data_IF_014175487003
#
_entry.id   IF_014175487003
#
_cell.length_a   1.000
_cell.length_b   1.000
_cell.length_c   1.000
_cell.angle_alpha   90.00
_cell.angle_beta   90.00
_cell.angle_gamma   90.00
#
_symmetry.space_group_name_H-M   'P 1'
#
loop_
_entity.id
_entity.type
_entity.pdbx_description
1 polymer ?
#
# COMPACT_ATOMS: atom_id res chain seq x y z
N UNK A 1 -5.37 -62.23 18.39
CA UNK A 1 -5.83 -62.40 16.55
C UNK A 1 -6.57 -63.52 16.41
N UNK A 2 -7.57 -62.92 15.69
CA UNK A 2 -8.12 -63.87 14.04
C UNK A 2 -9.46 -63.23 13.35
N UNK A 3 -9.52 -63.60 12.18
CA UNK A 3 -10.23 -62.59 11.28
C UNK A 3 -11.77 -63.16 10.83
N UNK A 4 -12.69 -61.98 10.94
CA UNK A 4 -14.34 -62.83 10.49
C UNK A 4 -13.76 -62.32 8.69
N UNK A 5 -14.95 -62.77 7.95
CA UNK A 5 -15.00 -63.31 6.71
C UNK A 5 -16.39 -63.35 6.20
N UNK A 6 -16.67 -62.27 5.53
CA UNK A 6 -17.74 -61.91 4.81
C UNK A 6 -18.52 -63.04 3.33
N UNK A 7 -19.22 -63.01 2.67
CA UNK A 7 -19.53 -63.48 1.89
C UNK A 7 -20.01 -63.00 0.39
N UNK A 8 -20.03 -63.54 -0.54
CA UNK A 8 -20.79 -63.59 -2.01
C UNK A 8 -22.39 -63.95 -1.94
N UNK A 9 -23.52 -63.93 -3.13
CA UNK A 9 -23.06 -63.06 -4.49
C UNK A 9 -24.28 -62.40 -4.49
N UNK A 10 -25.40 -62.61 -5.53
CA UNK A 10 -25.29 -62.99 -6.77
C UNK A 10 -26.60 -61.89 -7.79
N UNK A 11 -25.88 -61.82 -9.40
CA UNK A 11 -26.86 -61.59 -10.50
C UNK A 11 -27.91 -60.23 -10.44
N UNK A 12 -28.18 -59.94 -11.66
CA UNK A 12 -28.78 -60.18 -12.49
C UNK A 12 -28.35 -59.83 -14.19
N UNK A 13 -29.03 -59.94 -15.40
CA UNK A 13 -28.99 -59.22 -16.80
C UNK A 13 -29.84 -59.41 -17.42
N UNK A 14 -30.20 -59.12 -18.62
CA UNK A 14 -29.77 -58.23 -19.74
C UNK A 14 -31.33 -57.50 -20.25
N UNK A 15 -30.78 -56.64 -21.30
CA UNK A 15 -32.32 -56.04 -22.46
C UNK A 15 -31.20 -54.73 -23.70
N UNK A 16 -32.07 -55.09 -24.34
CA UNK A 16 -31.74 -54.58 -25.84
C UNK A 16 -32.78 -53.68 -26.49
N UNK A 17 -32.57 -53.45 -27.91
CA UNK A 17 -31.95 -52.58 -28.78
C UNK A 17 -32.16 -51.46 -29.07
N UNK A 18 -31.60 -50.73 -30.40
CA UNK A 18 -32.08 -49.39 -30.91
C UNK A 18 -33.14 -49.43 -31.39
N UNK A 19 -33.72 -47.89 -31.95
CA UNK A 19 -33.87 -47.59 -33.13
C UNK A 19 -32.58 -46.59 -34.18
N UNK A 20 -32.96 -46.78 -35.78
CA UNK A 20 -31.87 -45.48 -36.26
C UNK A 20 -32.63 -43.91 -36.64
N UNK A 21 -31.62 -43.21 -37.11
CA UNK A 21 -32.03 -41.81 -37.65
C UNK A 21 -30.26 -42.03 -38.54
N UNK A 22 -30.42 -41.44 -40.20
CA UNK A 22 -29.67 -41.36 -41.31
C UNK A 22 -28.59 -40.44 -40.87
N UNK A 23 -27.56 -41.16 -41.87
CA UNK A 23 -26.19 -40.19 -42.30
C UNK A 23 -26.62 -38.79 -42.81
N UNK A 24 -25.57 -37.55 -42.14
CA UNK A 24 -25.36 -37.03 -43.02
C UNK A 24 -23.86 -36.29 -43.09
N UNK A 25 -22.74 -36.37 -44.57
CA UNK A 25 -22.00 -35.27 -44.80
C UNK A 25 -20.52 -35.10 -43.57
N UNK A 26 -19.71 -35.39 -44.22
CA UNK A 26 -18.26 -34.97 -43.42
C UNK A 26 -18.02 -33.36 -43.83
N UNK A 27 -17.59 -32.54 -42.92
CA UNK A 27 -16.54 -31.14 -43.29
C UNK A 27 -15.16 -31.13 -43.01
N UNK A 28 -14.47 -30.96 -43.51
CA UNK A 28 -13.04 -30.96 -43.12
C UNK A 28 -12.87 -30.07 -42.29
N UNK A 29 -12.23 -30.24 -40.81
CA UNK A 29 -11.44 -29.49 -39.66
C UNK A 29 -10.52 -29.32 -40.23
N UNK A 30 -10.11 -27.76 -41.19
CA UNK A 30 -8.89 -27.00 -41.51
C UNK A 30 -8.27 -26.34 -40.31
N UNK A 31 -7.18 -26.59 -39.75
CA UNK A 31 -6.47 -26.43 -38.52
C UNK A 31 -5.98 -24.86 -39.26
N UNK A 32 -6.34 -23.41 -39.21
CA UNK A 32 -5.27 -22.18 -39.53
C UNK A 32 -5.08 -21.67 -38.51
N UNK A 33 -4.19 -20.88 -38.43
CA UNK A 33 -3.09 -20.27 -37.62
C UNK A 33 -4.13 -18.62 -37.14
N UNK A 34 -3.77 -18.60 -35.90
CA UNK A 34 -4.58 -17.32 -35.39
C UNK A 34 -3.66 -16.07 -35.58
N UNK A 35 -2.62 -15.41 -36.31
CA UNK A 35 -1.75 -15.01 -36.32
C UNK A 35 -2.25 -13.60 -36.00
N UNK A 36 -1.39 -13.40 -35.28
CA UNK A 36 -1.73 -12.36 -33.98
C UNK A 36 -1.01 -11.21 -34.74
N UNK A 37 -2.42 -10.23 -34.96
CA UNK A 37 -2.74 -9.14 -35.50
C UNK A 37 -1.86 -8.03 -34.73
N UNK A 38 -0.51 -7.78 -35.22
CA UNK A 38 -0.10 -6.04 -34.51
C UNK A 38 -1.20 -4.93 -34.70
N UNK A 39 -1.51 -4.39 -33.53
CA UNK A 39 -1.91 -3.34 -33.06
C UNK A 39 -1.48 -2.19 -33.66
N UNK A 40 -2.13 -1.09 -34.11
CA UNK A 40 -1.04 -0.15 -35.19
C UNK A 40 -0.86 0.86 -33.61
N UNK A 41 0.61 1.45 -34.69
CA UNK A 41 1.62 2.26 -34.11
C UNK A 41 0.90 3.45 -33.64
N UNK A 42 -0.09 3.58 -32.58
CA UNK A 42 -0.48 4.73 -32.38
C UNK A 42 0.62 6.03 -31.75
N UNK A 43 0.54 6.97 -31.47
CA UNK A 43 1.15 8.04 -30.82
C UNK A 43 1.98 7.41 -29.56
N UNK A 44 2.86 7.42 -29.44
CA UNK A 44 3.79 7.33 -28.06
C UNK A 44 2.79 7.63 -26.69
N UNK A 45 2.15 6.59 -25.92
CA UNK A 45 1.77 6.95 -24.46
C UNK A 45 2.53 7.59 -24.03
N UNK A 46 2.82 9.03 -23.53
CA UNK A 46 3.49 9.79 -22.58
C UNK A 46 3.00 9.66 -21.50
N UNK A 47 3.41 8.60 -20.43
CA UNK A 47 3.34 8.41 -19.56
C UNK A 47 4.20 9.34 -18.58
N UNK A 48 3.56 10.17 -17.62
CA UNK A 48 4.43 10.95 -17.33
C UNK A 48 5.39 10.22 -15.80
N UNK A 49 6.37 10.76 -15.47
CA UNK A 49 7.44 10.52 -14.53
C UNK A 49 6.43 10.24 -12.84
N UNK A 50 5.87 11.10 -12.68
CA UNK A 50 4.97 10.28 -11.17
C UNK A 50 3.91 9.46 -11.54
N UNK A 51 3.58 9.23 -12.85
CA UNK A 51 2.80 7.91 -13.46
C UNK A 51 3.01 6.44 -13.05
N UNK A 52 4.99 6.56 -13.57
CA UNK A 52 5.53 5.97 -13.52
C UNK A 52 5.72 5.44 -11.83
N UNK A 53 6.37 6.62 -11.03
CA UNK A 53 6.25 6.10 -9.91
C UNK A 53 5.75 6.01 -8.71
N UNK A 54 3.83 6.23 -8.81
CA UNK A 54 3.28 5.57 -8.16
C UNK A 54 2.79 4.74 -8.43
N UNK A 55 2.75 3.76 -9.69
CA UNK A 55 3.06 2.71 -9.87
C UNK A 55 3.71 1.61 -9.58
N UNK A 56 5.14 2.07 -9.70
CA UNK A 56 5.99 1.36 -8.76
C UNK A 56 5.41 1.33 -7.16
N UNK A 57 5.52 2.89 -6.52
CA UNK A 57 4.73 2.80 -5.30
C UNK A 57 3.70 1.43 -4.99
N UNK A 58 3.08 1.56 -5.59
CA UNK A 58 1.62 0.72 -5.97
C UNK A 58 2.07 -1.27 -5.93
N UNK A 59 3.24 -1.00 -6.82
CA UNK A 59 3.62 -2.16 -6.47
C UNK A 59 4.80 -2.98 -5.72
N UNK A 60 5.56 -1.86 -5.09
CA UNK A 60 6.10 -2.04 -4.13
C UNK A 60 5.50 -2.19 -2.33
N UNK A 61 4.51 -1.39 -2.40
CA UNK A 61 3.36 -1.51 -1.46
C UNK A 61 2.49 -2.97 -1.55
N UNK A 62 2.88 -3.94 -2.34
CA UNK A 62 2.22 -5.39 -2.20
C UNK A 62 3.42 -6.48 -2.46
N UNK A 63 4.82 -6.35 -3.03
CA UNK A 63 5.40 -7.18 -3.10
C UNK A 63 7.02 -7.07 -3.17
N UNK A 64 7.06 -5.44 -1.87
CA UNK A 64 8.59 -4.92 -1.57
C UNK A 64 9.18 -4.39 -2.65
N UNK A 65 10.62 -3.97 -3.36
CA UNK A 65 11.50 -3.40 -4.35
C UNK A 65 11.26 -4.57 -4.57
N UNK A 66 11.97 -5.65 -4.72
CA UNK A 66 11.81 -6.97 -5.51
C UNK A 66 10.75 -7.13 -6.59
N UNK A 67 9.64 -6.88 -6.33
CA UNK A 67 8.29 -6.63 -7.14
C UNK A 67 8.45 -5.59 -8.40
N UNK A 68 9.42 -4.70 -8.06
CA UNK A 68 9.64 -3.55 -8.41
C UNK A 68 10.31 -3.82 -10.08
N UNK A 69 10.10 -4.45 -10.96
CA UNK A 69 10.47 -5.07 -12.03
C UNK A 69 10.09 -4.41 -13.34
N UNK A 70 10.69 -4.21 -14.27
CA UNK A 70 11.34 -3.57 -15.77
C UNK A 70 9.45 -4.58 -16.30
N UNK A 71 9.23 -5.36 -16.50
CA UNK A 71 7.92 -6.16 -16.49
C UNK A 71 6.94 -5.87 -15.78
N UNK A 72 6.18 -6.11 -14.54
CA UNK A 72 5.22 -4.91 -13.56
C UNK A 72 5.45 -3.65 -14.10
N UNK A 73 5.97 -2.78 -13.77
CA UNK A 73 5.75 -1.19 -14.16
C UNK A 73 5.52 -1.05 -15.32
N UNK A 74 6.19 -1.89 -16.17
CA UNK A 74 5.82 -1.30 -17.92
C UNK A 74 4.54 -1.83 -18.02
N UNK A 75 3.89 -3.07 -17.82
CA UNK A 75 2.67 -3.78 -18.04
C UNK A 75 1.62 -2.65 -17.28
N UNK A 76 1.93 -2.09 -15.99
CA UNK A 76 0.60 -1.45 -15.53
C UNK A 76 0.92 0.30 -15.99
N UNK A 77 1.87 0.46 -16.31
CA UNK A 77 1.84 1.67 -17.07
C UNK A 77 1.36 1.74 -18.44
N UNK A 78 0.59 1.06 -18.96
CA UNK A 78 0.05 0.34 -19.90
C UNK A 78 1.14 0.66 -21.40
N UNK A 79 1.96 0.44 -21.11
CA UNK A 79 3.46 0.47 -22.01
C UNK A 79 3.97 -0.21 -22.08
N UNK A 80 5.17 -0.38 -23.19
CA UNK A 80 6.39 -1.70 -23.56
C UNK A 80 7.55 -0.94 -22.68
N UNK A 81 8.17 -2.79 -22.30
CA UNK A 81 9.28 -2.37 -21.80
C UNK A 81 10.61 -1.60 -22.93
N UNK A 82 10.43 -1.42 -24.00
CA UNK A 82 11.05 -0.39 -24.63
C UNK A 82 10.88 1.19 -24.42
N UNK A 83 9.82 1.10 -23.66
CA UNK A 83 9.49 2.68 -23.23
C UNK A 83 9.74 2.98 -21.75
N UNK A 84 10.13 1.98 -20.96
CA UNK A 84 10.56 2.51 -19.86
C UNK A 84 12.47 2.43 -20.25
N UNK A 85 12.90 2.11 -21.20
CA UNK A 85 14.20 1.89 -21.22
C UNK A 85 14.49 3.27 -21.89
N UNK A 86 13.46 3.84 -22.68
CA UNK A 86 13.73 4.98 -23.23
C UNK A 86 13.61 6.35 -22.44
N UNK A 87 13.39 6.22 -21.00
CA UNK A 87 13.07 6.83 -20.23
C UNK A 87 14.44 6.77 -19.02
N UNK A 88 13.82 5.72 -18.55
CA UNK A 88 15.27 5.00 -17.74
C UNK A 88 16.61 4.29 -17.96
N UNK A 89 17.40 4.58 -17.91
CA UNK A 89 18.43 3.79 -17.85
C UNK A 89 18.97 2.22 -17.67
N UNK A 90 17.98 2.07 -16.37
CA UNK A 90 18.25 0.68 -15.51
C UNK A 90 17.33 0.44 -14.58
N UNK A 91 16.95 -0.76 -14.31
CA UNK A 91 15.96 -0.63 -12.99
C UNK A 91 16.22 0.26 -11.43
N UNK A 92 17.69 0.14 -11.39
CA UNK A 92 18.50 0.85 -9.86
C UNK A 92 18.64 2.12 -10.45
N UNK A 93 18.47 2.84 -11.46
CA UNK A 93 18.40 3.73 -11.88
C UNK A 93 16.71 4.66 -11.32
N UNK A 94 15.93 3.63 -12.39
CA UNK A 94 14.82 4.12 -11.72
C UNK A 94 14.23 4.06 -10.15
N UNK A 95 14.98 2.81 -9.42
CA UNK A 95 14.80 2.71 -7.59
C UNK A 95 15.17 4.45 -7.39
N UNK A 96 16.45 4.81 -7.73
CA UNK A 96 16.91 5.87 -7.33
C UNK A 96 16.09 7.08 -7.50
N UNK A 97 16.03 7.45 -9.14
CA UNK A 97 14.59 7.98 -9.17
C UNK A 97 13.54 8.12 -8.18
N UNK A 98 13.03 7.06 -8.26
CA UNK A 98 11.64 6.50 -7.24
C UNK A 98 11.73 6.91 -5.91
N UNK A 99 12.89 6.71 -4.98
CA UNK A 99 13.28 6.94 -4.00
C UNK A 99 13.55 8.68 -3.51
N UNK A 100 14.14 9.07 -4.84
CA UNK A 100 13.79 10.86 -4.49
C UNK A 100 12.50 11.26 -4.82
N UNK A 101 11.74 11.04 -5.81
CA UNK A 101 10.33 11.27 -5.99
C UNK A 101 9.46 11.00 -4.59
N UNK A 102 9.51 10.09 -3.81
CA UNK A 102 8.87 9.05 -2.20
C UNK A 102 9.58 10.82 -1.34
N UNK A 103 10.75 10.86 -1.23
CA UNK A 103 11.63 11.70 -0.43
C UNK A 103 10.64 13.47 -0.66
N UNK A 104 10.66 13.53 -1.97
CA UNK A 104 10.02 15.14 -2.39
C UNK A 104 8.80 14.78 -1.73
N UNK A 105 7.33 14.00 -2.15
CA UNK A 105 6.18 13.75 -1.73
C UNK A 105 6.09 14.16 -0.33
N UNK A 106 6.95 12.95 0.39
CA UNK A 106 7.08 13.07 1.61
C UNK A 106 7.49 14.41 2.91
N UNK A 107 8.59 14.62 1.97
CA UNK A 107 8.75 16.54 2.37
C UNK A 107 7.91 17.41 2.02
N UNK A 108 7.09 17.63 1.04
CA UNK A 108 5.93 18.16 0.40
C UNK A 108 4.73 18.16 1.66
N UNK A 109 4.35 16.99 1.65
CA UNK A 109 3.74 16.23 3.07
C UNK A 109 4.02 17.11 4.53
N UNK A 110 5.26 17.27 4.79
CA UNK A 110 5.74 17.98 5.69
C UNK A 110 5.86 19.32 5.81
N UNK A 111 6.05 19.56 4.11
CA UNK A 111 5.94 21.25 4.70
C UNK A 111 5.03 21.52 4.30
N UNK A 112 3.45 21.24 3.86
CA UNK A 112 2.36 21.11 4.09
C UNK A 112 1.51 21.38 5.66
N UNK A 113 2.24 20.75 6.47
CA UNK A 113 2.09 20.36 7.81
C UNK A 113 2.62 21.54 8.70
N UNK A 114 4.19 22.24 8.16
CA UNK A 114 4.45 23.54 8.26
C UNK A 114 3.83 24.81 8.13
N UNK A 115 3.49 24.94 6.53
CA UNK A 115 2.98 26.45 6.43
C UNK A 115 1.39 26.06 7.19
N UNK A 116 0.81 25.34 7.63
CA UNK A 116 -0.46 25.75 8.34
C UNK A 116 -0.24 26.41 9.83
N UNK A 117 1.13 27.20 10.22
CA UNK A 117 1.54 28.52 10.33
C UNK A 117 0.35 29.44 11.27
N UNK A 118 -0.35 29.33 10.15
CA UNK A 118 -1.55 30.58 10.30
C UNK A 118 -3.22 30.40 11.08
N UNK A 119 -2.98 28.93 11.23
CA UNK A 119 -3.82 27.91 12.20
C UNK A 119 -3.51 28.47 13.78
N UNK A 120 -4.78 28.44 15.05
CA UNK A 120 -4.22 28.58 16.10
C UNK A 120 -3.58 27.16 16.73
N UNK A 121 -2.73 26.92 17.69
CA UNK A 121 -2.36 25.98 18.15
C UNK A 121 -3.21 24.43 18.53
N UNK A 122 -4.17 25.14 19.11
CA UNK A 122 -5.45 23.95 19.14
C UNK A 122 -5.93 23.33 17.39
N UNK A 123 -6.56 24.32 16.28
CA UNK A 123 -6.47 23.79 15.25
C UNK A 123 -5.86 22.62 14.28
N UNK A 124 -3.87 23.46 14.94
CA UNK A 124 -3.19 22.89 14.16
C UNK A 124 -2.89 20.84 15.09
N UNK A 125 -3.45 20.92 16.24
CA UNK A 125 -3.47 19.94 17.07
C UNK A 125 -4.58 18.74 16.30
N UNK A 126 -5.73 19.37 15.84
CA UNK A 126 -6.72 19.06 15.93
C UNK A 126 -6.51 18.31 14.45
N UNK A 127 -5.63 19.51 13.38
CA UNK A 127 -5.98 18.76 12.07
C UNK A 127 -4.71 17.77 12.75
N UNK A 128 -3.74 17.32 12.82
CA UNK A 128 -2.75 16.57 13.02
C UNK A 128 -2.82 15.42 13.41
N UNK A 129 -4.05 15.00 14.52
CA UNK A 129 -4.33 13.94 14.93
C UNK A 129 -5.55 13.56 13.82
N UNK A 130 -6.11 14.62 13.14
CA UNK A 130 -6.66 14.25 11.99
C UNK A 130 -6.32 13.47 10.85
N UNK A 131 -5.11 13.56 10.19
CA UNK A 131 -4.28 13.16 8.95
C UNK A 131 -4.58 11.96 8.66
N UNK A 132 -4.75 10.75 9.65
CA UNK A 132 -4.64 9.55 9.13
C UNK A 132 -6.17 9.14 8.70
N UNK A 133 -7.34 10.07 9.40
CA UNK A 133 -8.86 9.84 8.97
C UNK A 133 -9.26 10.31 7.56
N UNK A 134 -8.45 11.58 6.97
CA UNK A 134 -9.21 12.20 6.33
C UNK A 134 -8.71 11.98 4.88
N UNK A 135 -8.48 11.05 4.39
CA UNK A 135 -7.68 10.54 3.27
C UNK A 135 -8.25 8.47 3.15
N UNK A 136 -9.35 8.49 1.73
CA UNK A 136 -9.67 7.78 1.21
C UNK A 136 -8.37 6.52 0.61
N UNK A 137 -7.18 7.15 0.79
CA UNK A 137 -5.93 6.56 -0.27
C UNK A 137 -5.09 5.61 1.49
N UNK A 138 -5.56 6.38 2.80
CA UNK A 138 -4.59 6.29 3.91
C UNK A 138 -3.75 4.60 3.90
N UNK A 139 -4.79 3.69 3.60
CA UNK A 139 -4.27 2.03 3.90
C UNK A 139 -3.38 2.00 2.62
N UNK A 140 -3.49 2.67 1.67
CA UNK A 140 -2.73 2.91 0.01
C UNK A 140 -1.12 3.12 1.14
N UNK A 141 -1.42 4.60 0.95
CA UNK A 141 -0.27 5.30 1.46
C UNK A 141 0.51 4.84 2.74
N UNK A 142 -0.30 4.11 3.79
CA UNK A 142 1.07 3.72 4.84
C UNK A 142 1.06 2.04 4.11
N UNK A 143 0.86 1.03 3.29
CA UNK A 143 1.60 0.03 2.85
C UNK A 143 2.34 0.78 2.21
N UNK A 144 2.63 1.93 0.93
CA UNK A 144 3.70 2.20 0.58
C UNK A 144 4.53 2.65 1.44
N UNK A 145 4.66 3.53 3.09
CA UNK A 145 5.30 3.79 3.40
C UNK A 145 6.10 2.64 3.78
N UNK A 146 5.30 1.41 4.35
CA UNK A 146 5.86 0.21 5.03
C UNK A 146 6.59 -0.62 4.23
N UNK A 147 6.48 -0.52 2.76
CA UNK A 147 7.18 -0.88 1.94
C UNK A 147 8.81 -0.51 1.75
N UNK A 148 8.45 0.80 1.81
CA UNK A 148 10.08 2.06 2.06
C UNK A 148 10.46 1.35 3.01
N UNK A 149 9.65 1.27 4.52
CA UNK A 149 11.19 0.90 5.90
C UNK A 149 11.20 -0.01 5.57
N UNK A 150 10.74 -1.38 4.89
CA UNK A 150 11.23 -2.46 4.79
C UNK A 150 12.42 -2.55 3.47
N UNK A 151 11.95 -1.83 2.82
CA UNK A 151 13.28 -1.36 1.81
C UNK A 151 14.55 -1.01 2.39
N UNK A 152 14.48 0.25 3.70
CA UNK A 152 15.40 0.97 3.45
C UNK A 152 16.56 -0.15 5.22
N UNK A 153 15.33 -1.38 5.22
CA UNK A 153 16.11 -2.54 6.28
C UNK A 153 17.33 -2.71 5.23
N UNK A 154 17.22 -2.82 4.02
CA UNK A 154 18.84 -3.95 3.54
C UNK A 154 19.13 -2.64 2.67
N UNK A 155 18.82 -1.59 2.42
CA UNK A 155 19.66 -0.28 1.77
C UNK A 155 19.65 1.04 1.98
N UNK A 156 21.13 1.20 2.44
CA UNK A 156 21.56 2.52 3.41
C UNK A 156 21.22 3.90 2.69
N UNK A 157 20.71 3.83 1.64
CA UNK A 157 20.00 5.35 0.95
C UNK A 157 18.96 5.60 1.56
N UNK A 158 17.81 4.38 0.89
CA UNK A 158 16.21 4.23 2.19
C UNK A 158 16.53 4.71 3.44
N UNK A 159 17.54 4.41 4.06
CA UNK A 159 17.71 4.31 5.17
C UNK A 159 18.41 5.64 5.99
N UNK A 160 19.35 6.47 4.71
CA UNK A 160 19.31 7.59 5.26
C UNK A 160 18.58 8.60 5.17
N UNK A 161 17.46 8.37 4.14
CA UNK A 161 15.79 9.32 3.55
C UNK A 161 14.87 8.94 4.53
N UNK A 162 14.83 7.36 5.26
CA UNK A 162 13.82 7.52 6.19
C UNK A 162 13.95 8.22 7.36
N UNK A 163 15.39 8.20 7.95
CA UNK A 163 15.54 8.97 8.53
C UNK A 163 15.53 10.64 8.65
N UNK A 164 15.80 10.83 7.73
CA UNK A 164 16.23 12.26 7.47
C UNK A 164 14.22 12.58 7.92
N UNK A 165 13.15 12.08 6.61
CA UNK A 165 11.43 12.37 7.17
C UNK A 165 10.80 12.14 8.21
N UNK A 166 11.06 10.77 8.95
CA UNK A 166 11.10 10.47 10.53
C UNK A 166 11.63 11.46 11.65
N UNK A 167 13.10 12.04 11.17
CA UNK A 167 12.60 13.30 12.16
C UNK A 167 11.96 14.45 11.93
N UNK A 168 11.96 15.13 10.72
CA UNK A 168 11.27 15.81 10.18
C UNK A 168 9.73 15.78 11.01
N UNK A 169 9.36 14.79 11.13
CA UNK A 169 7.86 14.43 11.30
C UNK A 169 7.46 14.32 12.79
N UNK A 170 8.46 13.74 13.31
CA UNK A 170 9.06 13.89 15.03
C UNK A 170 9.09 15.48 15.33
N UNK A 171 10.29 16.54 14.91
CA UNK A 171 10.33 17.72 15.03
C UNK A 171 8.51 18.50 14.93
N UNK A 172 7.90 18.36 13.85
CA UNK A 172 7.23 19.09 13.79
C UNK A 172 5.69 18.74 14.80
N UNK A 173 5.45 17.66 15.18
CA UNK A 173 4.20 16.79 16.22
C UNK A 173 4.71 17.52 17.56
N UNK A 174 6.14 17.47 17.54
CA UNK A 174 6.48 18.34 18.55
C UNK A 174 7.03 19.27 19.13
N UNK A 175 7.23 20.63 17.80
CA UNK A 175 6.41 21.85 18.01
C UNK A 175 4.86 22.17 18.22
N UNK A 176 4.29 21.19 17.44
CA UNK A 176 2.65 21.52 17.73
C UNK A 176 2.37 21.48 19.40
N UNK A 177 2.81 20.09 19.70
CA UNK A 177 2.56 20.17 20.94
C UNK A 177 2.96 21.12 22.54
N UNK A 178 3.94 21.52 21.73
CA UNK A 178 4.54 22.71 22.91
C UNK A 178 4.06 24.33 22.24
N UNK A 179 3.63 24.38 21.35
CA UNK A 179 2.65 25.34 21.18
C UNK A 179 1.27 25.29 21.72
N UNK A 180 1.11 24.28 21.65
CA UNK A 180 -0.06 23.73 22.84
C UNK A 180 0.30 23.72 24.39
N UNK A 181 1.23 24.59 24.66
CA UNK A 181 1.55 24.62 26.00
C UNK A 181 2.30 23.10 26.82
N UNK A 182 2.32 22.55 26.15
CA UNK A 182 2.85 21.20 26.77
C UNK A 182 4.45 21.88 27.29
N UNK A 183 4.88 20.75 28.24
CA UNK A 183 6.43 20.31 28.32
C UNK A 183 7.10 19.80 27.38
N UNK A 184 9.02 19.72 27.63
CA UNK A 184 9.16 19.57 26.41
C UNK A 184 9.21 18.41 26.44
N UNK A 185 9.38 17.35 27.26
CA UNK A 185 9.29 16.04 27.84
C UNK A 185 7.94 15.32 27.45
N UNK A 186 6.69 15.89 27.79
CA UNK A 186 5.50 15.25 26.94
C UNK A 186 5.25 15.82 25.95
N UNK A 187 5.94 16.47 25.60
CA UNK A 187 5.94 17.04 24.09
C UNK A 187 5.97 16.06 23.05
N UNK A 188 7.54 15.67 23.28
CA UNK A 188 8.09 15.06 22.93
C UNK A 188 8.16 13.67 22.75
N UNK A 189 7.10 12.85 24.00
CA UNK A 189 6.86 11.35 24.29
C UNK A 189 5.73 11.91 23.53
N UNK A 190 4.40 12.36 23.37
CA UNK A 190 3.55 12.56 22.89
C UNK A 190 3.76 12.49 21.29
N UNK A 191 4.57 13.50 20.59
CA UNK A 191 5.39 13.15 19.28
C UNK A 191 5.50 11.90 19.04
N UNK A 192 6.26 11.17 19.71
CA UNK A 192 6.35 9.56 19.40
C UNK A 192 4.60 8.82 19.27
N UNK A 193 4.04 9.11 20.56
CA UNK A 193 3.31 8.03 20.56
C UNK A 193 2.38 8.50 19.15
N UNK A 194 1.86 9.75 19.19
CA UNK A 194 1.31 10.20 17.57
C UNK A 194 1.42 9.80 16.75
N UNK A 195 2.96 9.52 16.60
CA UNK A 195 3.78 9.19 14.87
C UNK A 195 3.64 7.51 15.02
N UNK A 196 3.62 7.23 16.16
CA UNK A 196 3.66 5.62 15.68
C UNK A 196 2.01 5.03 15.45
N UNK A 197 1.39 5.49 16.35
CA UNK A 197 -0.50 5.59 15.91
C UNK A 197 -0.37 5.76 14.53
N UNK A 198 0.16 7.16 14.05
CA UNK A 198 -0.15 7.15 12.56
C UNK A 198 0.35 6.03 11.81
N UNK A 199 1.55 5.43 11.82
CA UNK A 199 2.28 4.21 11.30
C UNK A 199 1.84 2.87 11.38
N UNK A 200 1.00 2.76 12.54
CA UNK A 200 0.21 1.63 13.14
C UNK A 200 -0.84 1.41 12.01
N UNK A 201 -1.92 2.69 12.78
CA UNK A 201 -3.51 2.53 11.78
C UNK A 201 -3.15 2.65 10.34
N UNK A 202 -1.94 3.24 9.84
CA UNK A 202 -2.16 2.62 8.35
C UNK A 202 -1.44 1.71 7.78
N UNK A 203 -1.42 0.75 8.62
CA UNK A 203 -0.67 -0.80 8.49
C UNK A 203 -1.63 -1.94 8.72
N UNK A 204 -2.34 -1.78 10.18
CA UNK A 204 -3.01 -2.55 10.82
C UNK A 204 -4.20 -2.81 10.06
N UNK A 205 -4.62 -4.12 9.83
CA UNK A 205 -5.69 -4.46 9.03
C UNK A 205 -7.39 -4.47 9.74
N UNK A 206 -8.25 -4.22 9.22
CA UNK A 206 -9.64 -3.90 9.53
C UNK A 206 -9.70 -2.51 10.02
N UNK A 207 -11.20 -1.61 9.53
CA UNK A 207 -11.37 -0.92 10.49
C UNK A 207 -11.62 -0.34 11.54
N UNK A 208 -11.67 0.60 12.10
CA UNK A 208 -11.48 0.90 13.45
C UNK A 208 -13.20 2.03 13.85
N UNK A 209 -14.03 1.63 14.75
CA UNK A 209 -15.00 2.44 14.97
C UNK A 209 -14.83 4.24 14.99
N UNK A 210 -15.17 5.22 14.72
CA UNK A 210 -15.01 6.43 14.62
C UNK A 210 -14.97 6.66 16.58
N UNK A 211 -15.89 6.22 16.89
CA UNK A 211 -15.64 6.38 18.57
C UNK A 211 -13.95 5.31 19.27
N UNK A 212 -13.90 4.77 18.62
CA UNK A 212 -12.30 4.40 19.03
C UNK A 212 -11.18 5.11 18.39
N UNK A 213 -11.97 5.69 17.40
CA UNK A 213 -10.55 6.64 16.47
C UNK A 213 -10.79 7.77 17.32
N UNK A 214 -12.02 8.41 18.08
CA UNK A 214 -11.89 10.00 18.87
C UNK A 214 -11.14 9.19 20.09
N UNK A 215 -11.53 8.22 20.64
CA UNK A 215 -10.88 8.18 22.19
C UNK A 215 -9.49 8.34 22.08
N UNK A 216 -8.84 7.42 20.43
CA UNK A 216 -7.31 8.00 20.27
C UNK A 216 -6.95 8.73 20.55
N UNK A 217 -7.97 10.28 19.68
CA UNK A 217 -7.78 11.77 19.47
C UNK A 217 -7.29 12.31 20.83
N UNK A 218 -8.38 12.32 21.94
CA UNK A 218 -8.35 12.61 23.41
C UNK A 218 -7.18 12.17 23.66
N UNK A 219 -6.82 10.96 24.07
CA UNK A 219 -5.61 10.60 24.76
C UNK A 219 -4.25 11.39 24.42
N UNK A 220 -3.97 11.10 22.90
CA UNK A 220 -2.92 11.65 22.13
C UNK A 220 -2.89 13.28 22.24
N UNK A 221 -4.01 14.18 22.28
CA UNK A 221 -3.93 15.54 22.61
C UNK A 221 -4.29 15.66 23.92
N UNK A 222 -5.22 14.95 25.18
CA UNK A 222 -4.54 15.34 26.48
C UNK A 222 -3.67 15.24 27.52
N UNK A 223 -3.50 15.84 28.23
CA UNK A 223 -2.89 15.47 29.36
C UNK A 223 -3.48 14.66 30.51
N UNK A 224 -2.97 12.83 30.29
CA UNK A 224 -3.85 11.85 30.22
C UNK A 224 -5.49 12.22 31.02
N UNK A 225 -6.71 11.28 30.32
CA UNK A 225 -7.60 11.85 31.87
C UNK A 225 -7.64 10.57 32.77
N UNK A 226 -6.36 9.44 32.52
CA UNK A 226 -6.53 9.12 33.90
C UNK A 226 -5.54 9.35 34.70
N UNK A 227 -4.44 10.46 34.59
CA UNK A 227 -3.87 11.56 35.22
C UNK A 227 -4.75 12.81 35.99
N UNK A 228 -5.80 12.65 35.63
CA UNK A 228 -6.84 13.95 35.99
C UNK A 228 -7.66 13.02 37.34
N UNK A 229 -8.16 12.29 36.56
CA UNK A 229 -9.17 11.24 37.75
C UNK A 229 -8.09 10.54 38.86
N UNK A 230 -6.99 10.31 38.82
CA UNK A 230 -6.05 10.12 39.83
C UNK A 230 -5.44 11.44 40.49
N UNK A 231 -6.05 12.78 40.15
CA UNK A 231 -5.82 13.88 40.70
C UNK A 231 -7.37 14.57 40.87
N UNK A 232 -8.16 13.76 41.36
CA UNK A 232 -9.50 13.96 41.60
C UNK A 232 -10.19 13.31 42.94
N UNK A 233 -10.17 14.45 44.16
CA UNK A 233 -10.25 13.28 45.71
C UNK A 233 -11.29 12.57 45.42
#
# INVERSE_FOLDING_TARGET
MKKVKVRKTATTTPGAPRPSVRRANSAGVKTAERVAAKRPRGRPILVDDKDWFETALRIMASGGVDAVRVEPVSENAGVTKGAFYARFKSRESFLDELLDYWRSEAATSVSAMLNSLQESPEDRLHRVLMLPFRRADIKERGRMEMAIRLWADRYKRAAAIMREIDAHRLQYFESVLLANGLSAIEAKTRAFLIYSYIIADGVLPGEREETVRELCREILSQGSALARRAKQP
#
